data_IF_564916586414
#
_entry.id   IF_564916586414
#
_cell.length_a   1.000
_cell.length_b   1.000
_cell.length_c   1.000
_cell.angle_alpha   90.00
_cell.angle_beta   90.00
_cell.angle_gamma   90.00
#
_symmetry.space_group_name_H-M   'P 1'
#
loop_
_entity.id
_entity.type
_entity.pdbx_description
1 polymer ?
#
# COMPACT_ATOMS: atom_id res chain seq x y z
N UNK A 1 -5.45 24.20 -10.52
CA UNK A 1 -5.81 22.95 -10.74
C UNK A 1 -5.17 22.07 -11.23
N UNK A 2 -4.54 20.74 -10.87
CA UNK A 2 -3.61 19.94 -11.65
C UNK A 2 -4.25 19.11 -12.51
N UNK A 3 -3.90 19.21 -14.21
CA UNK A 3 -4.83 18.74 -15.24
C UNK A 3 -4.89 17.58 -14.74
N UNK A 4 -5.62 16.46 -14.35
CA UNK A 4 -5.61 15.29 -14.53
C UNK A 4 -5.30 14.81 -15.65
N UNK A 5 -4.97 13.59 -16.36
CA UNK A 5 -4.57 12.98 -17.67
C UNK A 5 -5.83 12.81 -18.40
N UNK A 6 -6.69 13.21 -19.12
CA UNK A 6 -7.54 12.85 -19.92
C UNK A 6 -8.16 10.85 -19.25
N UNK A 7 -8.71 10.78 -19.09
CA UNK A 7 -8.93 9.18 -18.82
C UNK A 7 -8.79 8.41 -20.28
N UNK A 8 -9.69 8.95 -21.50
CA UNK A 8 -9.78 8.51 -22.42
C UNK A 8 -8.28 7.88 -23.35
N UNK A 9 -7.23 8.96 -22.53
CA UNK A 9 -5.85 8.36 -22.89
C UNK A 9 -4.97 7.45 -22.34
N UNK A 10 -5.66 7.61 -21.06
CA UNK A 10 -5.17 6.40 -20.14
C UNK A 10 -5.80 4.63 -21.34
N UNK A 11 -6.78 5.23 -21.18
CA UNK A 11 -8.05 3.91 -21.64
C UNK A 11 -7.56 3.26 -22.99
N UNK A 12 -7.46 4.21 -23.84
CA UNK A 12 -6.49 3.72 -24.83
C UNK A 12 -5.28 2.70 -25.13
N UNK A 13 -4.48 3.77 -23.98
CA UNK A 13 -2.88 2.49 -24.29
C UNK A 13 -3.28 1.76 -23.24
N UNK A 14 -4.14 1.37 -23.04
CA UNK A 14 -4.28 0.35 -22.07
C UNK A 14 -5.45 -1.65 -22.78
N UNK A 15 -5.62 -1.07 -24.12
CA UNK A 15 -6.35 -1.26 -24.77
C UNK A 15 -7.94 -2.47 -23.84
N UNK A 16 -8.32 -1.54 -22.86
CA UNK A 16 -9.22 -2.21 -22.45
C UNK A 16 -10.47 -2.27 -22.52
N UNK A 17 -10.62 -2.10 -23.99
CA UNK A 17 -12.30 -2.96 -24.57
C UNK A 17 -11.94 -4.04 -25.06
N UNK A 18 -10.55 -4.64 -25.39
CA UNK A 18 -10.26 -5.61 -26.16
C UNK A 18 -9.11 -6.70 -25.16
N UNK A 19 -9.35 -6.24 -23.49
CA UNK A 19 -9.18 -7.09 -22.58
C UNK A 19 -9.43 -7.69 -21.20
N UNK A 20 -9.93 -8.42 -21.33
CA UNK A 20 -10.63 -9.30 -20.19
C UNK A 20 -9.78 -8.76 -18.86
N UNK A 21 -10.94 -8.17 -17.75
CA UNK A 21 -10.58 -7.90 -16.63
C UNK A 21 -9.45 -8.92 -16.01
N UNK A 22 -9.42 -9.81 -15.82
CA UNK A 22 -8.52 -11.12 -15.96
C UNK A 22 -7.08 -10.88 -16.29
N UNK A 23 -7.29 -11.12 -17.51
CA UNK A 23 -6.07 -11.03 -18.50
C UNK A 23 -5.43 -9.26 -18.09
N UNK A 24 -6.21 -8.04 -17.84
CA UNK A 24 -5.49 -7.12 -17.56
C UNK A 24 -4.98 -7.26 -15.92
N UNK A 25 -4.90 -8.54 -14.93
CA UNK A 25 -4.86 -8.08 -13.75
C UNK A 25 -3.45 -8.82 -14.41
N UNK A 26 -3.24 -10.08 -15.15
CA UNK A 26 -2.15 -10.73 -14.96
C UNK A 26 -1.35 -9.64 -16.15
N UNK A 27 -1.42 -9.04 -17.04
CA UNK A 27 -0.53 -8.25 -17.61
C UNK A 27 0.09 -7.26 -16.67
N UNK A 28 -0.87 -6.74 -15.45
CA UNK A 28 -0.02 -5.51 -14.56
C UNK A 28 0.31 -6.08 -13.56
N UNK A 29 0.08 -7.85 -13.54
CA UNK A 29 1.47 -7.94 -12.67
C UNK A 29 2.64 -8.71 -13.11
N UNK A 30 2.56 -9.35 -14.23
CA UNK A 30 3.69 -9.88 -15.06
C UNK A 30 4.38 -8.40 -15.53
N UNK A 31 4.15 -7.39 -15.56
CA UNK A 31 5.04 -6.10 -16.47
C UNK A 31 5.51 -5.65 -15.22
N UNK A 32 4.66 -5.95 -13.68
CA UNK A 32 5.43 -5.16 -12.57
C UNK A 32 6.45 -5.67 -11.87
N UNK A 33 6.04 -7.24 -12.18
CA UNK A 33 7.11 -8.04 -11.70
C UNK A 33 7.93 -8.55 -12.20
N UNK A 34 8.10 -8.10 -13.81
CA UNK A 34 9.72 -8.40 -14.65
C UNK A 34 10.36 -6.58 -14.65
N UNK A 35 9.63 -5.42 -14.27
CA UNK A 35 10.15 -4.53 -13.65
C UNK A 35 11.01 -4.89 -12.39
N UNK A 36 10.25 -5.25 -11.22
CA UNK A 36 11.28 -5.08 -10.14
C UNK A 36 12.34 -6.05 -10.47
N UNK A 37 12.13 -7.57 -10.49
CA UNK A 37 13.03 -8.09 -11.41
C UNK A 37 14.32 -7.54 -11.53
N UNK A 38 14.07 -6.54 -12.97
CA UNK A 38 15.08 -5.79 -13.46
C UNK A 38 16.00 -4.75 -12.73
N UNK A 39 15.20 -4.46 -11.90
CA UNK A 39 15.80 -3.70 -10.95
C UNK A 39 16.57 -4.25 -10.15
N UNK A 40 16.03 -5.25 -9.24
CA UNK A 40 16.85 -5.63 -8.78
C UNK A 40 17.97 -7.10 -8.76
N UNK A 41 18.01 -7.43 -10.12
CA UNK A 41 18.85 -8.10 -10.71
C UNK A 41 20.46 -7.30 -10.91
N UNK A 42 21.36 -8.27 -10.27
CA UNK A 42 22.56 -7.61 -9.76
C UNK A 42 23.21 -7.51 -11.18
N UNK A 43 24.14 -6.79 -11.06
CA UNK A 43 25.48 -6.64 -12.23
C UNK A 43 26.03 -8.09 -12.34
N UNK A 44 25.64 -9.25 -13.12
CA UNK A 44 25.95 -10.24 -13.92
C UNK A 44 27.31 -11.21 -13.34
N UNK A 45 27.68 -11.36 -12.12
CA UNK A 45 28.55 -11.88 -11.17
C UNK A 45 27.87 -12.68 -9.86
N UNK A 46 26.84 -12.34 -9.38
CA UNK A 46 26.35 -12.56 -8.23
C UNK A 46 24.70 -13.27 -8.20
N UNK A 47 24.28 -14.30 -8.34
CA UNK A 47 22.97 -15.54 -8.71
C UNK A 47 22.41 -15.00 -7.56
N UNK A 48 21.67 -13.76 -7.55
CA UNK A 48 21.03 -13.45 -6.03
C UNK A 48 19.64 -14.02 -7.08
N UNK A 49 18.73 -14.79 -6.79
CA UNK A 49 17.71 -14.99 -7.90
C UNK A 49 16.49 -14.61 -6.98
N UNK A 50 15.58 -13.74 -6.85
CA UNK A 50 14.33 -13.54 -6.14
C UNK A 50 12.89 -14.08 -6.85
N UNK A 51 12.19 -14.92 -5.73
CA UNK A 51 11.22 -15.97 -5.93
C UNK A 51 9.68 -14.91 -5.38
N UNK A 52 9.07 -15.05 -6.50
CA UNK A 52 7.53 -14.17 -6.25
C UNK A 52 6.71 -15.04 -6.42
N UNK A 53 5.53 -15.66 -5.52
CA UNK A 53 4.27 -16.14 -5.84
C UNK A 53 3.31 -14.80 -5.57
N UNK A 54 2.23 -15.22 -6.45
CA UNK A 54 0.82 -14.93 -6.78
C UNK A 54 -0.11 -15.40 -5.87
N UNK A 55 -0.67 -15.10 -4.72
CA UNK A 55 -2.08 -15.63 -4.09
C UNK A 55 -3.14 -14.91 -4.26
N UNK A 56 -3.99 -15.25 -4.68
CA UNK A 56 -5.25 -14.84 -4.99
C UNK A 56 -6.67 -15.03 -3.30
N UNK A 57 -6.52 -14.76 -2.74
CA UNK A 57 -7.16 -15.41 -0.85
C UNK A 57 -7.51 -14.13 -0.32
N UNK A 58 -8.97 -14.03 -0.12
CA UNK A 58 -9.87 -12.97 1.40
C UNK A 58 -8.75 -13.85 2.39
N UNK A 59 -7.95 -12.82 2.89
CA UNK A 59 -7.02 -12.45 4.36
C UNK A 59 -8.04 -11.83 5.43
N UNK A 60 -8.65 -12.79 6.52
CA UNK A 60 -9.54 -12.76 7.74
C UNK A 60 -9.57 -13.29 9.05
N UNK A 61 -10.10 -13.03 9.91
CA UNK A 61 -9.74 -13.49 11.34
C UNK A 61 -10.17 -14.44 11.38
N UNK A 62 -11.23 -15.22 10.65
CA UNK A 62 -11.71 -16.56 10.80
C UNK A 62 -11.45 -17.61 9.60
N UNK A 63 -10.25 -17.18 8.94
CA UNK A 63 -9.64 -18.54 8.18
C UNK A 63 -8.49 -18.57 8.66
N UNK A 64 -8.26 -19.81 9.89
CA UNK A 64 -7.38 -19.80 10.85
C UNK A 64 -5.75 -20.74 10.03
N UNK A 65 -6.12 -21.52 9.00
CA UNK A 65 -5.74 -22.38 8.27
C UNK A 65 -4.91 -20.95 7.13
N UNK A 66 -5.46 -20.56 6.71
CA UNK A 66 -4.68 -19.54 5.96
C UNK A 66 -3.28 -18.57 6.72
N UNK A 67 -4.32 -18.08 7.80
CA UNK A 67 -3.30 -16.92 8.59
C UNK A 67 -1.80 -18.00 9.15
N UNK A 68 -2.22 -19.44 9.65
CA UNK A 68 -1.03 -19.96 9.99
C UNK A 68 -0.18 -20.56 8.43
N UNK A 69 -0.44 -20.51 7.80
CA UNK A 69 0.05 -21.09 6.44
C UNK A 69 0.92 -19.47 6.02
N UNK A 70 0.68 -18.19 6.38
CA UNK A 70 0.81 -17.52 5.62
C UNK A 70 2.12 -16.90 6.93
N UNK A 71 1.78 -17.22 8.17
CA UNK A 71 3.10 -17.25 9.22
C UNK A 71 3.92 -17.86 9.01
N UNK A 72 4.10 -18.93 8.45
CA UNK A 72 4.60 -20.46 7.93
C UNK A 72 6.28 -19.61 7.15
N UNK A 73 5.43 -18.63 6.61
CA UNK A 73 6.18 -17.73 5.38
C UNK A 73 8.05 -17.34 6.29
N UNK A 74 7.37 -17.12 7.47
CA UNK A 74 8.37 -16.09 8.50
C UNK A 74 8.50 -14.81 8.02
N UNK A 75 7.88 -13.71 7.51
CA UNK A 75 7.81 -12.77 7.18
C UNK A 75 8.21 -11.77 7.67
N UNK A 76 9.94 -11.42 7.10
CA UNK A 76 10.40 -10.46 7.45
C UNK A 76 9.55 -9.07 7.86
N UNK A 77 8.75 -8.49 6.80
CA UNK A 77 8.07 -7.42 6.77
C UNK A 77 7.00 -7.51 5.64
N UNK A 78 5.33 -6.68 6.50
CA UNK A 78 4.53 -7.29 6.30
C UNK A 78 3.96 -5.83 5.73
N UNK A 79 3.43 -5.46 4.37
CA UNK A 79 2.59 -4.37 3.50
C UNK A 79 1.27 -4.42 3.26
N UNK A 80 0.63 -3.30 4.02
CA UNK A 80 -0.71 -3.44 4.04
C UNK A 80 -1.18 -2.02 3.34
N UNK A 81 -1.68 -2.15 2.00
CA UNK A 81 -2.02 -0.91 1.34
C UNK A 81 -3.73 -1.03 1.40
N UNK A 82 -4.03 0.07 2.13
CA UNK A 82 -5.51 0.10 2.13
C UNK A 82 -6.26 -0.69 2.97
N UNK A 83 -5.42 -1.78 3.71
CA UNK A 83 -6.64 -2.67 4.04
C UNK A 83 -6.94 -2.30 5.27
N UNK A 84 -6.27 -1.51 6.14
CA UNK A 84 -6.56 -1.52 8.00
C UNK A 84 -7.51 -0.44 8.23
N UNK A 85 -7.95 0.33 6.62
CA UNK A 85 -9.12 1.07 6.65
C UNK A 85 -10.63 0.31 6.54
N UNK A 86 -10.65 -0.93 6.26
CA UNK A 86 -11.51 -1.64 6.04
C UNK A 86 -11.98 -2.56 7.52
N UNK A 87 -11.17 -2.51 8.39
CA UNK A 87 -10.87 -3.38 9.64
C UNK A 87 -11.51 -2.22 11.27
N UNK A 88 -11.94 -2.94 12.44
CA UNK A 88 -11.73 -2.45 13.26
C UNK A 88 -10.64 -2.81 14.21
N UNK A 89 -9.81 -1.58 14.86
CA UNK A 89 -8.37 -1.48 15.01
C UNK A 89 -8.48 -2.88 15.34
N UNK A 90 -8.88 -3.28 16.29
CA UNK A 90 -8.65 -4.40 17.69
C UNK A 90 -8.73 -6.23 16.45
N UNK A 91 -9.78 -5.83 15.58
CA UNK A 91 -9.56 -7.26 14.43
C UNK A 91 -8.53 -6.87 13.44
N UNK A 92 -8.03 -6.17 13.40
CA UNK A 92 -6.97 -5.97 12.38
C UNK A 92 -5.49 -6.32 13.09
N UNK A 93 -5.17 -5.61 14.41
CA UNK A 93 -4.19 -6.30 15.20
C UNK A 93 -4.39 -8.06 15.38
N UNK A 94 -5.84 -8.50 15.69
CA UNK A 94 -5.79 -9.99 15.53
C UNK A 94 -5.06 -10.47 14.76
N UNK A 95 -5.66 -9.75 13.31
CA UNK A 95 -5.42 -10.54 11.93
C UNK A 95 -4.02 -10.47 11.48
N UNK A 96 -2.70 -9.34 12.27
CA UNK A 96 -1.44 -9.18 11.93
C UNK A 96 -0.75 -9.87 13.18
N UNK A 97 -0.98 -10.17 14.53
CA UNK A 97 -0.88 -11.30 15.23
C UNK A 97 -0.75 -13.06 14.56
N UNK A 98 -2.06 -13.06 14.20
CA UNK A 98 -2.17 -14.12 13.33
C UNK A 98 -0.91 -14.98 12.22
N UNK A 99 -0.80 -13.68 11.51
CA UNK A 99 0.17 -13.90 10.16
C UNK A 99 1.59 -13.71 10.22
N UNK A 100 1.89 -12.63 12.13
CA UNK A 100 3.64 -12.55 11.94
C UNK A 100 4.05 -13.69 12.44
N UNK A 101 5.10 -13.25 12.16
CA UNK A 101 6.57 -14.22 12.81
C UNK A 101 7.08 -13.37 14.11
N UNK A 102 8.06 -13.51 14.74
CA UNK A 102 8.39 -12.58 15.69
C UNK A 102 9.14 -11.51 15.39
N UNK A 103 9.63 -11.60 14.52
CA UNK A 103 10.32 -10.37 14.11
C UNK A 103 9.83 -9.51 12.82
N UNK A 104 8.52 -9.65 12.85
CA UNK A 104 7.74 -9.04 11.39
C UNK A 104 7.67 -7.74 11.90
N UNK A 105 7.80 -6.97 10.92
CA UNK A 105 7.53 -5.45 10.30
C UNK A 105 6.30 -5.30 9.75
N UNK A 106 5.50 -4.32 10.33
CA UNK A 106 4.27 -4.33 9.38
C UNK A 106 4.37 -2.73 9.22
N UNK A 107 4.51 -2.70 7.90
CA UNK A 107 4.08 -1.43 7.28
C UNK A 107 2.38 -1.03 6.87
N UNK A 108 2.08 0.18 6.42
CA UNK A 108 0.79 -0.09 6.47
C UNK A 108 0.49 1.75 5.63
N UNK A 109 -0.52 1.77 4.54
CA UNK A 109 -0.79 2.60 4.05
C UNK A 109 -2.31 3.09 4.55
N UNK A 110 -2.85 3.85 4.74
CA UNK A 110 -4.62 4.61 4.93
C UNK A 110 -4.49 5.05 4.03
N UNK A 111 -5.77 5.10 3.48
CA UNK A 111 -6.32 6.09 2.70
C UNK A 111 -7.30 7.30 3.91
N UNK A 112 -8.10 6.43 4.31
CA UNK A 112 -9.33 7.11 5.91
C UNK A 112 -8.41 7.79 6.70
N UNK A 113 -7.17 8.05 6.75
CA UNK A 113 -5.98 8.45 8.31
C UNK A 113 -6.83 10.37 7.99
N UNK A 114 -7.08 10.73 6.93
CA UNK A 114 -7.65 11.93 6.86
C UNK A 114 -8.87 12.31 7.30
N UNK A 115 -9.56 11.57 7.37
CA UNK A 115 -11.10 11.36 7.98
C UNK A 115 -10.67 11.82 9.39
N UNK A 116 -10.24 11.21 10.14
CA UNK A 116 -9.58 11.11 11.58
C UNK A 116 -9.09 11.76 12.23
N UNK A 117 -7.91 12.29 11.36
CA UNK A 117 -6.91 13.70 11.62
C UNK A 117 -7.60 14.57 11.65
N UNK A 118 -8.53 15.63 12.40
CA UNK A 118 -8.32 16.59 12.30
C UNK A 118 -6.96 17.98 12.73
N UNK A 119 -7.24 18.70 12.02
CA UNK A 119 -6.05 19.06 12.29
C UNK A 119 -4.87 18.96 11.28
N UNK A 120 -4.21 17.90 10.43
CA UNK A 120 -3.34 17.82 9.68
C UNK A 120 -3.29 18.57 8.45
N UNK A 121 -4.88 18.84 8.03
CA UNK A 121 -4.96 20.23 6.85
C UNK A 121 -5.01 21.39 7.74
N UNK A 122 -4.12 22.65 7.08
CA UNK A 122 -4.75 23.76 7.33
C UNK A 122 -6.40 24.40 7.73
N UNK A 123 -6.96 23.50 6.58
CA UNK A 123 -8.96 24.08 6.11
C UNK A 123 -9.53 23.58 6.98
N UNK A 124 -8.94 22.91 7.82
CA UNK A 124 -9.82 22.33 9.09
C UNK A 124 -9.90 23.43 10.35
N UNK A 125 -9.07 24.11 10.14
CA UNK A 125 -9.07 25.08 11.64
C UNK A 125 -9.73 26.00 11.08
N UNK A 126 -10.55 26.55 12.08
CA UNK A 126 -11.61 28.33 11.80
C UNK A 126 -10.30 29.30 11.47
N UNK A 127 -11.09 30.42 10.43
CA UNK A 127 -10.20 31.11 9.38
C UNK A 127 -9.40 31.97 10.15
N UNK A 128 -9.97 31.86 11.22
CA UNK A 128 -9.09 33.46 12.19
C UNK A 128 -7.66 32.59 12.90
N UNK A 129 -7.45 31.13 13.05
CA UNK A 129 -5.92 30.48 13.39
C UNK A 129 -5.09 29.65 12.76
N UNK A 130 -6.12 30.19 11.17
CA UNK A 130 -4.64 29.24 10.26
C UNK A 130 -3.59 30.15 9.75
N UNK A 131 -3.47 31.46 9.89
CA UNK A 131 -2.78 32.35 9.51
C UNK A 131 -1.31 32.51 10.88
N UNK A 132 -1.70 31.85 11.95
CA UNK A 132 -0.73 31.72 13.22
C UNK A 132 -0.26 30.83 13.36
N UNK A 133 -0.87 29.23 12.91
CA UNK A 133 -0.83 28.26 12.51
C UNK A 133 0.43 28.07 11.87
N UNK A 134 0.22 28.69 10.42
CA UNK A 134 1.22 28.71 8.99
C UNK A 134 3.14 29.71 9.84
N UNK A 135 2.55 30.74 10.70
CA UNK A 135 3.29 31.67 10.78
C UNK A 135 4.44 30.64 12.09
N UNK A 136 3.38 29.97 12.80
CA UNK A 136 4.37 28.91 14.01
C UNK A 136 5.35 27.82 13.30
N UNK A 137 4.33 27.56 12.12
CA UNK A 137 5.15 26.43 11.47
C UNK A 137 6.44 26.79 10.77
N UNK A 138 6.38 27.98 10.23
CA UNK A 138 7.54 28.42 8.93
C UNK A 138 8.85 28.62 10.44
N UNK A 139 8.56 29.30 11.16
CA UNK A 139 9.23 29.47 12.73
C UNK A 139 9.75 28.13 12.82
N UNK A 140 9.55 27.41 13.17
CA UNK A 140 9.50 25.83 13.29
C UNK A 140 10.68 25.58 12.65
N UNK A 141 10.45 25.41 11.07
CA UNK A 141 10.60 24.21 10.18
C UNK A 141 12.11 25.44 10.37
N UNK A 142 12.24 26.59 10.31
CA UNK A 142 13.47 27.66 9.79
C UNK A 142 14.81 27.96 10.77
N UNK A 143 14.19 26.72 12.07
CA UNK A 143 15.55 26.70 13.54
C UNK A 143 16.03 25.50 12.79
#
# INVERSE_FOLDING_TARGET
MSQMMPMDAILLKNKRKETSFLNAIYDFFENSITKICTWLSPPAENSVSIEIYLHYQTVTNDNAELLASIRQLDPWTMSWSNICDYFYAHDFHKLLRACSGNDTVHVMTSMNWITEVFGAHIMEYESKYRREIYESAQKTISM
#
